data_IF_884074876261
#
_entry.id   IF_884074876261
#
_cell.length_a   1.000
_cell.length_b   1.000
_cell.length_c   1.000
_cell.angle_alpha   90.00
_cell.angle_beta   90.00
_cell.angle_gamma   90.00
#
_symmetry.space_group_name_H-M   'P 1'
#
loop_
_entity.id
_entity.type
_entity.pdbx_description
1 polymer ?
#
# COMPACT_ATOMS: atom_id res chain seq x y z
N UNK A 1 11.49 5.77 9.73
CA UNK A 1 11.24 4.99 10.86
C UNK A 1 9.75 5.73 11.32
N UNK A 2 8.83 5.10 11.92
CA UNK A 2 7.85 4.98 12.51
C UNK A 2 7.75 5.09 14.25
N UNK A 3 6.92 6.27 14.58
CA UNK A 3 7.01 6.52 15.88
C UNK A 3 6.18 5.59 17.13
N UNK A 4 5.05 5.24 16.64
CA UNK A 4 4.57 4.38 17.25
C UNK A 4 3.97 5.01 18.83
N UNK A 5 3.19 5.94 18.76
CA UNK A 5 2.82 6.89 20.01
C UNK A 5 1.63 7.66 19.75
N UNK A 6 0.62 6.80 18.60
CA UNK A 6 -0.44 7.57 18.41
C UNK A 6 -1.49 7.77 19.20
N UNK A 7 -1.63 7.01 20.03
CA UNK A 7 -2.60 7.03 21.15
C UNK A 7 -2.50 7.95 22.22
N UNK A 8 -1.20 8.50 21.91
CA UNK A 8 -0.26 9.40 23.24
C UNK A 8 -1.03 10.95 22.86
N UNK A 9 -1.17 11.05 22.11
CA UNK A 9 -1.66 12.25 21.47
C UNK A 9 -0.43 13.28 20.83
N UNK A 10 0.86 12.88 21.47
CA UNK A 10 2.31 13.15 21.19
C UNK A 10 2.79 12.77 19.87
N UNK A 11 2.09 12.57 19.11
CA UNK A 11 2.59 12.69 17.37
C UNK A 11 3.69 13.36 17.51
N UNK A 12 5.12 12.98 16.78
CA UNK A 12 6.23 14.44 17.00
C UNK A 12 6.13 14.86 15.37
N UNK A 13 5.26 14.42 14.69
CA UNK A 13 5.21 14.90 13.30
C UNK A 13 3.41 15.79 13.12
N UNK A 14 3.00 15.68 13.60
CA UNK A 14 1.74 16.32 14.06
C UNK A 14 0.27 15.61 13.07
N UNK A 15 0.55 14.35 13.17
CA UNK A 15 -0.64 13.91 12.51
C UNK A 15 -1.76 13.43 12.94
N UNK A 16 -1.41 13.00 14.53
CA UNK A 16 -2.28 12.21 15.63
C UNK A 16 -1.97 13.01 16.86
N UNK A 17 -2.31 14.30 16.54
CA UNK A 17 -1.87 15.10 18.06
C UNK A 17 -3.17 16.60 18.36
N UNK A 18 -3.39 16.35 19.28
CA UNK A 18 -4.38 17.91 19.28
C UNK A 18 -3.47 19.23 19.77
N UNK A 19 -2.49 19.02 20.26
CA UNK A 19 -1.14 20.04 20.79
C UNK A 19 -1.01 20.74 19.71
N UNK A 20 -1.16 22.16 19.85
CA UNK A 20 -1.09 23.42 18.82
C UNK A 20 0.00 23.23 18.39
N UNK A 21 1.56 23.10 19.23
CA UNK A 21 2.85 22.87 19.20
C UNK A 21 3.35 22.16 18.19
N UNK A 22 2.41 20.60 18.33
CA UNK A 22 2.90 19.69 17.24
C UNK A 22 2.12 19.27 16.29
N UNK A 23 1.06 20.31 16.26
CA UNK A 23 0.10 20.04 15.20
C UNK A 23 0.19 21.03 13.79
N UNK A 24 1.24 22.09 14.53
CA UNK A 24 1.80 22.87 13.29
C UNK A 24 2.81 22.30 12.75
N UNK A 25 3.21 21.54 12.86
CA UNK A 25 4.79 20.32 12.32
C UNK A 25 3.99 20.08 11.30
N UNK A 26 2.81 19.59 10.93
CA UNK A 26 2.43 19.08 9.61
C UNK A 26 1.99 20.90 8.54
N UNK A 27 2.09 20.48 7.12
CA UNK A 27 1.82 21.33 6.39
C UNK A 27 1.28 20.33 5.43
N UNK A 28 -0.53 20.88 5.68
CA UNK A 28 -1.19 20.02 5.22
C UNK A 28 -1.50 19.95 3.20
N UNK A 29 -1.17 21.11 3.12
CA UNK A 29 -1.03 21.18 1.32
C UNK A 29 -0.04 20.77 0.99
N UNK A 30 1.59 20.54 1.54
CA UNK A 30 2.52 19.69 0.96
C UNK A 30 2.25 18.16 1.19
N UNK A 31 1.51 17.88 2.30
CA UNK A 31 1.04 16.30 2.24
C UNK A 31 -0.09 16.03 1.52
N UNK A 32 -0.91 16.53 1.56
CA UNK A 32 -2.31 16.40 0.18
C UNK A 32 -1.60 16.32 -1.19
N UNK A 33 -0.37 17.06 -1.59
CA UNK A 33 0.29 16.75 -3.20
C UNK A 33 1.00 15.11 -2.93
N UNK A 34 1.72 14.96 -1.80
CA UNK A 34 2.52 13.93 -1.63
C UNK A 34 1.53 12.71 -1.47
N UNK A 35 0.00 12.47 -1.09
CA UNK A 35 -1.11 11.62 -0.95
C UNK A 35 -0.91 11.36 -2.30
N UNK A 36 -1.67 12.58 -3.35
CA UNK A 36 -1.60 12.30 -4.52
C UNK A 36 -0.32 11.37 -5.63
N UNK A 37 0.47 12.23 -5.01
CA UNK A 37 1.95 11.31 -5.62
C UNK A 37 1.99 9.52 -5.20
N UNK A 38 1.24 9.41 -4.09
CA UNK A 38 1.32 8.01 -3.68
C UNK A 38 0.13 7.19 -4.57
N UNK A 39 -0.40 7.98 -4.82
CA UNK A 39 -1.79 7.16 -5.91
C UNK A 39 -1.47 7.12 -6.96
N UNK A 40 -0.95 7.97 -7.63
CA UNK A 40 -0.27 7.97 -9.18
C UNK A 40 0.59 7.55 -9.37
N UNK A 41 1.52 7.04 -8.66
CA UNK A 41 2.80 6.20 -8.38
C UNK A 41 2.14 4.56 -8.49
N UNK A 42 1.03 4.68 -7.45
CA UNK A 42 0.57 3.32 -7.35
C UNK A 42 -0.21 2.85 -8.66
N UNK A 43 -0.92 3.73 -9.25
CA UNK A 43 -1.43 3.29 -10.56
C UNK A 43 -0.29 3.26 -11.18
N UNK A 44 0.77 4.05 -11.68
CA UNK A 44 1.72 2.90 -12.61
C UNK A 44 2.31 2.30 -12.18
N UNK A 45 2.75 1.76 -11.13
CA UNK A 45 3.12 0.13 -10.49
C UNK A 45 2.08 -1.16 -10.86
N UNK A 46 1.05 -0.77 -11.00
CA UNK A 46 -0.08 -1.44 -10.95
C UNK A 46 -0.28 -1.70 -12.66
N UNK A 47 -0.63 -0.92 -13.44
CA UNK A 47 -0.09 -0.99 -15.14
C UNK A 47 0.51 -1.68 -15.38
N UNK A 48 2.41 -1.88 -14.67
CA UNK A 48 3.30 -2.49 -15.33
C UNK A 48 3.33 -4.09 -14.77
N UNK A 49 2.34 -3.81 -13.73
CA UNK A 49 2.43 -5.69 -13.13
C UNK A 49 1.52 -6.03 -14.29
N UNK A 50 0.14 -5.63 -14.89
CA UNK A 50 -1.00 -6.01 -15.16
C UNK A 50 -1.13 -6.07 -16.96
N UNK A 51 0.34 -5.10 -17.52
CA UNK A 51 0.34 -5.07 -19.07
C UNK A 51 0.68 -6.37 -18.96
N UNK A 52 2.07 -7.12 -19.02
CA UNK A 52 2.53 -8.65 -18.90
C UNK A 52 1.64 -9.40 -18.85
N UNK A 53 0.34 -9.35 -18.40
CA UNK A 53 -0.73 -10.39 -17.68
C UNK A 53 -1.72 -10.51 -19.14
N UNK A 54 -1.43 -9.14 -20.10
CA UNK A 54 -2.44 -9.05 -21.12
C UNK A 54 -3.83 -8.76 -20.63
N UNK A 55 -4.04 -7.70 -19.36
CA UNK A 55 -5.47 -7.17 -18.84
C UNK A 55 -5.41 -5.61 -18.65
N UNK A 56 -6.33 -5.72 -18.07
CA UNK A 56 -6.79 -3.87 -17.73
C UNK A 56 -6.74 -3.69 -16.11
N UNK A 57 -6.63 -2.69 -15.70
CA UNK A 57 -6.42 -2.44 -14.20
C UNK A 57 -8.03 -1.73 -14.10
N UNK A 58 -8.72 -1.95 -14.84
CA UNK A 58 -10.73 -1.55 -14.15
C UNK A 58 -11.53 -2.55 -13.85
N UNK A 59 -10.67 -3.68 -14.35
CA UNK A 59 -11.93 -4.85 -14.09
C UNK A 59 -11.18 -6.17 -13.53
N UNK A 60 -10.17 -6.36 -12.20
CA UNK A 60 -9.07 -6.93 -11.87
C UNK A 60 -10.19 -7.81 -11.17
N UNK A 61 -11.25 -8.01 -10.98
CA UNK A 61 -11.90 -9.22 -10.04
C UNK A 61 -11.81 -10.22 -10.36
N UNK A 62 -11.62 -11.32 -9.60
CA UNK A 62 -11.64 -12.99 -9.94
C UNK A 62 -10.42 -13.24 -10.17
N UNK A 63 -9.43 -13.14 -10.51
CA UNK A 63 -8.01 -13.32 -11.06
C UNK A 63 -6.93 -14.37 -10.09
N UNK A 64 -7.80 -14.98 -9.09
CA UNK A 64 -6.88 -15.27 -8.10
C UNK A 64 -5.93 -16.67 -8.72
N UNK A 65 -6.47 -17.12 -9.99
CA UNK A 65 -5.68 -18.36 -10.76
C UNK A 65 -3.97 -17.56 -11.39
N UNK A 66 -4.12 -16.28 -11.52
CA UNK A 66 -3.53 -15.51 -11.69
C UNK A 66 -1.90 -15.79 -10.53
N UNK A 67 -2.24 -16.39 -9.57
CA UNK A 67 -1.47 -16.10 -8.16
C UNK A 67 -0.46 -17.80 -7.99
N UNK A 68 0.82 -17.73 -7.95
CA UNK A 68 1.31 -18.94 -7.94
C UNK A 68 2.36 -19.09 -6.44
N UNK A 69 2.78 -19.84 -5.80
CA UNK A 69 3.38 -19.99 -4.60
C UNK A 69 4.64 -20.54 -5.43
N UNK A 70 5.69 -20.19 -4.81
CA UNK A 70 7.39 -20.57 -5.13
C UNK A 70 7.63 -21.70 -3.85
N UNK A 71 6.52 -22.05 -2.87
CA UNK A 71 7.08 -23.19 -1.56
C UNK A 71 5.72 -24.42 -2.53
N UNK A 72 6.26 -25.45 -1.87
CA UNK A 72 5.43 -27.19 -2.52
C UNK A 72 4.68 -26.88 -1.28
N UNK A 73 5.24 -26.73 0.24
CA UNK A 73 4.67 -27.53 1.40
C UNK A 73 3.17 -26.80 1.65
N UNK A 74 3.94 -25.30 1.38
CA UNK A 74 2.73 -23.96 1.33
C UNK A 74 1.82 -24.56 0.18
N UNK A 75 2.12 -24.61 -1.28
CA UNK A 75 0.70 -24.74 -2.17
C UNK A 75 0.35 -26.27 -1.76
N UNK A 76 0.61 -27.01 -1.10
CA UNK A 76 0.15 -28.65 -0.80
C UNK A 76 -1.03 -28.15 -0.23
N UNK A 77 -0.59 -27.12 0.93
CA UNK A 77 -1.77 -26.79 2.51
C UNK A 77 -2.89 -25.72 2.34
N UNK A 78 -2.40 -25.14 0.95
CA UNK A 78 -3.53 -23.83 1.03
C UNK A 78 -4.07 -24.01 0.18
N UNK A 79 -3.55 -25.38 -1.36
CA UNK A 79 -4.53 -25.76 -2.28
C UNK A 79 -4.48 -24.58 -3.50
N UNK A 80 -3.51 -23.78 -3.49
CA UNK A 80 -2.84 -22.85 -4.49
C UNK A 80 -1.50 -23.67 -5.66
N UNK A 81 -1.62 -23.19 -6.43
CA UNK A 81 -0.94 -23.41 -8.00
C UNK A 81 0.38 -23.28 -7.30
N UNK A 82 1.36 -24.37 -7.75
CA UNK A 82 2.60 -24.13 -7.02
C UNK A 82 3.82 -23.64 -8.19
N UNK A 83 4.08 -22.79 -8.27
CA UNK A 83 5.12 -21.88 -9.64
C UNK A 83 6.62 -22.21 -9.24
N UNK A 84 7.52 -23.20 -9.56
CA UNK A 84 8.84 -23.36 -9.30
C UNK A 84 9.70 -23.70 -10.76
#
# INVERSE_FOLDING_TARGET
>A
NRCNVCNLGRCPRGITTQDPKLYRRLDPDKVAERVVEVFKAADVELKKIFAPLGRSTELPIGMSDALGVGDKDIADRLQISYVC
#
